data_IF_813043485027
#
_entry.id   IF_813043485027
#
_cell.length_a   1.000
_cell.length_b   1.000
_cell.length_c   1.000
_cell.angle_alpha   90.00
_cell.angle_beta   90.00
_cell.angle_gamma   90.00
#
_symmetry.space_group_name_H-M   'P 1'
#
loop_
_entity.id
_entity.type
_entity.pdbx_description
1 polymer ?
#
# COMPACT_ATOMS: atom_id res chain seq x y z
N UNK A 1 -6.73 7.30 -12.36
CA UNK A 1 -6.02 6.62 -11.46
C UNK A 1 -4.87 7.20 -10.98
N UNK A 2 -4.34 8.33 -11.72
CA UNK A 2 -3.17 9.26 -10.99
C UNK A 2 -3.65 10.06 -9.87
N UNK A 3 -4.89 10.18 -9.57
CA UNK A 3 -5.14 10.90 -8.44
C UNK A 3 -4.92 10.20 -7.02
N UNK A 4 -5.80 9.49 -6.98
CA UNK A 4 -5.44 8.30 -6.04
C UNK A 4 -4.16 8.24 -5.54
N UNK A 5 -3.35 7.70 -6.41
CA UNK A 5 -1.87 8.05 -5.96
C UNK A 5 -1.45 8.80 -5.97
N UNK A 6 -1.52 9.95 -6.31
CA UNK A 6 -1.05 11.64 -6.05
C UNK A 6 -1.54 11.25 -4.39
N UNK A 7 -2.59 11.22 -4.04
CA UNK A 7 -3.44 11.62 -3.32
C UNK A 7 -2.52 10.81 -2.04
N UNK A 8 -2.43 9.52 -2.45
CA UNK A 8 -1.66 8.59 -1.01
C UNK A 8 0.32 9.27 -0.77
N UNK A 9 0.32 9.33 -1.87
CA UNK A 9 1.93 9.97 -2.03
C UNK A 9 1.89 10.98 -1.33
N UNK A 10 0.88 12.07 -1.51
CA UNK A 10 0.91 13.58 -0.74
C UNK A 10 0.85 13.18 0.81
N UNK A 11 0.66 12.34 1.09
CA UNK A 11 0.11 12.13 2.45
C UNK A 11 1.90 12.18 3.40
N UNK A 12 1.72 12.68 4.76
CA UNK A 12 2.79 12.53 5.74
C UNK A 12 2.92 11.28 6.18
N UNK A 13 4.01 10.63 6.32
CA UNK A 13 4.63 9.27 6.45
C UNK A 13 3.78 8.83 8.22
N UNK A 14 3.80 9.53 9.16
CA UNK A 14 2.48 9.37 9.95
C UNK A 14 0.59 8.48 9.67
N UNK A 15 0.58 9.42 8.77
CA UNK A 15 -0.75 9.11 8.03
C UNK A 15 -0.67 7.66 7.14
N UNK A 16 0.72 7.63 6.43
CA UNK A 16 0.68 6.29 5.40
C UNK A 16 1.09 4.95 6.48
N UNK A 17 1.52 5.42 7.97
CA UNK A 17 1.67 4.34 8.90
C UNK A 17 0.56 3.72 9.36
N UNK A 18 -0.80 4.51 9.75
CA UNK A 18 -1.95 4.31 9.79
C UNK A 18 -3.06 3.85 9.31
N UNK A 19 -2.53 4.09 7.65
CA UNK A 19 -3.41 3.55 6.73
C UNK A 19 -2.58 2.38 6.25
N UNK A 20 -1.34 1.38 6.77
CA UNK A 20 -0.51 0.17 6.68
C UNK A 20 -1.00 -0.61 7.68
N UNK A 21 -2.24 -0.12 8.82
CA UNK A 21 -2.84 -1.21 10.09
C UNK A 21 -3.51 -2.12 9.15
N UNK A 22 -3.34 -3.27 9.94
CA UNK A 22 -4.52 -4.22 9.25
C UNK A 22 -6.22 -4.17 8.78
N UNK A 23 -6.46 -4.25 7.78
CA UNK A 23 -8.02 -4.28 7.39
C UNK A 23 -7.73 -2.96 6.52
N UNK A 24 -7.34 -1.89 6.99
CA UNK A 24 -7.01 -0.52 6.19
C UNK A 24 -5.92 -0.66 5.19
N UNK A 25 -4.87 -1.30 5.77
CA UNK A 25 -3.64 -1.42 4.26
C UNK A 25 -4.24 -2.63 3.14
N UNK A 26 -4.72 -3.70 3.32
CA UNK A 26 -5.06 -4.18 2.53
C UNK A 26 -6.21 -3.51 1.42
N UNK A 27 -7.08 -2.65 1.97
CA UNK A 27 -7.85 -1.88 0.88
C UNK A 27 -7.37 -0.60 0.24
N UNK A 28 -7.03 0.10 1.22
CA UNK A 28 -6.00 1.76 0.32
C UNK A 28 -4.67 0.91 -0.09
N UNK A 29 -3.22 0.41 0.16
CA UNK A 29 -2.76 0.42 -0.10
C UNK A 29 -2.42 -0.80 -1.67
N UNK A 30 -3.44 -1.95 -0.95
CA UNK A 30 -4.03 -2.97 -2.55
C UNK A 30 -4.56 -2.06 -3.58
N UNK A 31 -5.49 -1.30 -3.31
CA UNK A 31 -5.62 -0.39 -4.28
C UNK A 31 -4.87 0.27 -5.35
N UNK A 32 -4.30 1.09 -4.30
CA UNK A 32 -2.61 1.99 -4.83
C UNK A 32 -1.80 1.25 -5.34
N UNK A 33 -1.18 0.07 -5.31
CA UNK A 33 -0.99 -1.17 -5.98
C UNK A 33 -1.69 -0.89 -7.74
N UNK A 34 -2.65 -1.53 -6.96
CA UNK A 34 -3.48 -1.51 -8.53
C UNK A 34 -3.07 -0.14 -9.34
N UNK A 35 -3.58 0.57 -8.64
CA UNK A 35 -3.67 1.80 -9.44
C UNK A 35 -2.16 2.37 -9.72
N UNK A 36 -0.93 1.41 -10.50
CA UNK A 36 -0.09 1.52 -10.76
C UNK A 36 0.24 0.52 -12.45
N UNK A 37 -0.77 0.29 -12.38
CA UNK A 37 -0.99 -0.09 -14.03
C UNK A 37 -0.28 -1.50 -14.35
N UNK A 38 0.69 -1.32 -13.93
CA UNK A 38 1.83 -2.96 -13.96
C UNK A 38 1.53 -4.18 -13.56
N UNK A 39 1.25 -5.32 -14.18
CA UNK A 39 1.25 -6.60 -13.85
C UNK A 39 1.66 -6.95 -12.69
N UNK A 40 2.89 -7.01 -12.46
CA UNK A 40 3.32 -7.58 -10.76
C UNK A 40 2.57 -6.68 -9.84
N UNK A 41 2.50 -5.41 -9.77
CA UNK A 41 1.92 -4.37 -8.85
C UNK A 41 0.45 -4.50 -8.86
N UNK A 42 -0.43 -4.88 -10.01
CA UNK A 42 -1.87 -5.59 -9.67
C UNK A 42 -2.18 -7.11 -8.75
N UNK A 43 -1.09 -7.71 -9.43
CA UNK A 43 -1.19 -9.16 -8.47
C UNK A 43 -1.03 -8.99 -7.04
N UNK A 44 0.31 -7.97 -6.68
CA UNK A 44 0.49 -7.75 -5.28
C UNK A 44 -0.34 -7.04 -4.61
N UNK A 45 -1.24 -5.91 -5.56
CA UNK A 45 -2.56 -5.37 -4.63
C UNK A 45 -3.43 -6.47 -4.34
N UNK A 46 -3.86 -7.40 -5.25
CA UNK A 46 -4.86 -8.54 -4.88
C UNK A 46 -4.64 -9.20 -4.11
N UNK A 47 -3.13 -9.23 -3.97
CA UNK A 47 -2.78 -10.48 -2.69
C UNK A 47 -2.50 -9.61 -1.77
N UNK A 48 -2.33 -8.27 -1.39
CA UNK A 48 -2.58 -7.73 -0.23
C UNK A 48 -3.85 -7.27 0.44
N UNK A 49 -4.94 -6.89 -0.88
CA UNK A 49 -5.78 -7.38 -0.49
C UNK A 49 -6.87 -8.14 0.52
N UNK A 50 -6.37 -9.73 -0.18
CA UNK A 50 -6.84 -10.87 1.01
C UNK A 50 -5.96 -11.06 1.60
N UNK A 51 -4.45 -11.53 1.27
CA UNK A 51 -3.74 -11.60 2.43
C UNK A 51 -2.69 -10.72 2.95
N UNK A 52 -2.87 -9.35 2.56
CA UNK A 52 -1.96 -8.13 3.08
C UNK A 52 -2.71 -8.03 4.25
N UNK A 53 -3.85 -7.38 4.45
CA UNK A 53 -4.65 -6.76 5.41
C UNK A 53 -4.59 -7.92 6.71
N UNK A 54 -3.99 -9.02 6.55
CA UNK A 54 -4.00 -10.06 7.77
C UNK A 54 -2.53 -10.08 8.49
N UNK A 55 -1.68 -10.60 7.54
CA UNK A 55 -0.18 -10.55 8.01
C UNK A 55 0.68 -9.93 7.04
N UNK A 56 0.81 -9.30 6.23
CA UNK A 56 2.01 -8.52 5.57
C UNK A 56 1.92 -7.12 6.10
N UNK A 57 0.54 -6.42 6.22
CA UNK A 57 1.01 -5.22 6.80
C UNK A 57 1.77 -4.53 7.13
N UNK A 58 2.67 -5.51 7.94
CA UNK A 58 4.17 -5.28 9.02
C UNK A 58 5.20 -4.98 7.96
N UNK A 59 4.87 -5.67 6.86
CA UNK A 59 5.66 -5.37 5.62
C UNK A 59 5.46 -3.84 4.71
N UNK A 60 4.22 -3.40 4.82
CA UNK A 60 4.36 -2.33 4.27
C UNK A 60 4.89 -1.27 5.52
N UNK A 61 4.60 -1.42 7.24
CA UNK A 61 5.13 -0.42 8.10
C UNK A 61 6.89 -0.62 7.76
N UNK A 62 7.56 -1.14 7.89
CA UNK A 62 9.00 -1.45 7.74
C UNK A 62 9.63 -0.61 6.43
N UNK A 63 8.71 -1.09 5.24
CA UNK A 63 9.13 -0.22 4.30
C UNK A 63 8.72 0.98 4.09
N UNK A 64 7.68 1.43 4.33
CA UNK A 64 7.44 3.15 5.22
C UNK A 64 8.28 3.70 5.85
N UNK A 65 9.26 3.47 7.05
CA UNK A 65 9.78 3.43 7.66
C UNK A 65 11.38 3.70 7.29
N UNK A 66 11.44 2.85 6.35
CA UNK A 66 12.75 2.53 5.58
C UNK A 66 13.34 3.11 3.93
N UNK A 67 12.05 3.31 3.32
CA UNK A 67 12.28 4.05 2.11
C UNK A 67 10.81 5.53 1.73
N UNK A 68 10.14 5.17 2.64
CA UNK A 68 8.86 6.67 2.57
C UNK A 68 7.92 5.96 1.79
N UNK A 69 7.90 4.66 1.13
CA UNK A 69 7.43 4.13 0.73
C UNK A 69 6.86 2.57 0.52
N UNK A 70 5.43 1.98 0.63
CA UNK A 70 5.23 0.88 0.78
C UNK A 70 5.67 -0.08 -0.35
N UNK A 71 5.60 -1.50 -0.04
CA UNK A 71 6.26 -2.14 -1.13
C UNK A 71 5.60 -2.71 -2.15
N UNK A 72 6.15 -1.99 -2.98
CA UNK A 72 5.78 -1.92 -4.89
C UNK A 72 6.89 -2.32 -5.48
N UNK A 73 6.61 -3.24 -6.57
CA UNK A 73 7.56 -3.58 -7.58
C UNK A 73 7.38 -2.68 -8.78
#
# INVERSE_FOLDING_TARGET
>A
MDAYRKWIDSLPLLVKIIFALPILDGILFGIYRICKGNLPNIVLGIIWIFVGATIFWILDIIFLLWKGKVLEL
#
